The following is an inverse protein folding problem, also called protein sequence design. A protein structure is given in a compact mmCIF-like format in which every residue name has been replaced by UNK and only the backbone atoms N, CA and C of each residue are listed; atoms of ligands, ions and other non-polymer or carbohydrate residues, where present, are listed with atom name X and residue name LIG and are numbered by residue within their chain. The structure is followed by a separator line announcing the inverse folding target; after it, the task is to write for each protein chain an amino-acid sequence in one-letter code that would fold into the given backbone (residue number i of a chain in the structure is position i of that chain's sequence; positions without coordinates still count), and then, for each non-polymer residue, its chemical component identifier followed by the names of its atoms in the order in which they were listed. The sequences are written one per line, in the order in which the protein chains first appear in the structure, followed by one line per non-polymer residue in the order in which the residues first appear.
data_IF_248838066322
#
_entry.id   IF_248838066322
#
_cell.length_a   1.000
_cell.length_b   1.000
_cell.length_c   1.000
_cell.angle_alpha   90.00
_cell.angle_beta   90.00
_cell.angle_gamma   90.00
#
_symmetry.space_group_name_H-M   'P 1'
#
loop_
_entity.id
_entity.type
_entity.pdbx_description
1 polymer ?
#
# COMPACT_ATOMS: atom_id res chain seq x y z
N UNK A 1 31.26 44.93 -25.02
CA UNK A 1 31.14 44.19 -24.23
C UNK A 1 32.02 43.26 -25.18
N UNK A 2 33.23 43.05 -24.74
CA UNK A 2 34.14 41.75 -25.54
C UNK A 2 33.19 40.30 -26.15
N UNK A 3 33.96 40.47 -26.88
CA UNK A 3 33.12 38.84 -27.72
C UNK A 3 33.69 37.33 -27.05
N UNK A 4 34.09 37.86 -25.79
CA UNK A 4 34.53 37.15 -24.70
C UNK A 4 33.35 36.66 -23.39
N UNK A 5 33.01 38.37 -23.57
CA UNK A 5 31.93 37.94 -22.15
C UNK A 5 30.83 37.41 -22.71
N UNK A 6 30.58 37.64 -24.12
CA UNK A 6 29.43 37.60 -24.24
C UNK A 6 29.15 36.06 -24.74
N UNK A 7 30.25 35.07 -24.99
CA UNK A 7 30.30 33.67 -24.85
C UNK A 7 30.37 32.97 -23.05
N UNK A 8 31.06 33.80 -22.52
CA UNK A 8 30.74 33.67 -20.97
C UNK A 8 28.88 33.30 -20.76
N UNK A 9 28.47 34.13 -21.38
CA UNK A 9 27.11 34.66 -20.61
C UNK A 9 26.52 33.70 -21.37
N UNK A 10 26.63 33.18 -22.83
CA UNK A 10 25.74 32.31 -23.49
C UNK A 10 25.94 30.69 -22.86
N UNK A 11 27.15 30.71 -22.53
CA UNK A 11 27.41 29.25 -21.88
C UNK A 11 26.56 28.89 -20.76
N UNK A 12 27.01 30.11 -19.85
CA UNK A 12 26.59 29.99 -18.65
C UNK A 12 24.92 30.24 -18.87
N UNK A 13 24.14 31.19 -19.35
CA UNK A 13 22.69 30.37 -19.70
C UNK A 13 22.28 29.30 -19.93
N UNK A 14 22.98 28.71 -21.03
CA UNK A 14 22.93 27.41 -21.58
C UNK A 14 23.33 25.93 -20.58
N UNK A 15 24.12 26.38 -19.82
CA UNK A 15 24.29 25.27 -18.71
C UNK A 15 22.87 25.79 -18.05
N UNK A 16 22.68 26.70 -17.09
CA UNK A 16 22.05 26.72 -16.40
C UNK A 16 20.53 26.62 -17.15
N UNK A 17 19.94 26.68 -18.10
CA UNK A 17 19.15 26.10 -19.05
C UNK A 17 18.64 24.64 -18.72
N UNK A 18 19.61 23.83 -19.36
CA UNK A 18 20.25 22.53 -19.58
C UNK A 18 19.67 21.95 -17.97
N UNK A 19 20.16 22.52 -16.82
CA UNK A 19 20.33 22.11 -15.56
C UNK A 19 18.89 22.41 -15.03
N UNK A 20 17.81 23.32 -15.26
CA UNK A 20 16.71 23.52 -14.85
C UNK A 20 16.02 22.14 -15.52
N UNK A 21 15.73 21.90 -16.83
CA UNK A 21 15.21 21.12 -17.64
C UNK A 21 15.77 19.29 -16.74
N UNK A 22 17.08 19.45 -16.91
CA UNK A 22 17.23 17.67 -15.90
C UNK A 22 16.50 17.98 -14.67
N UNK A 23 16.86 18.85 -13.73
CA UNK A 23 16.38 18.97 -12.54
C UNK A 23 15.04 19.02 -12.59
N UNK A 24 13.81 19.53 -13.56
CA UNK A 24 12.68 19.24 -13.44
C UNK A 24 12.01 17.91 -13.63
N UNK A 25 13.30 17.16 -14.95
CA UNK A 25 12.35 15.95 -15.20
C UNK A 25 13.15 15.05 -13.76
N UNK A 26 13.78 14.77 -13.55
CA UNK A 26 14.01 14.32 -12.39
C UNK A 26 12.69 14.55 -11.05
N UNK A 27 12.31 15.38 -11.05
CA UNK A 27 12.08 15.89 -9.84
C UNK A 27 10.40 15.58 -10.06
N UNK A 28 9.77 15.49 -11.45
CA UNK A 28 8.39 15.54 -11.85
C UNK A 28 8.11 13.74 -11.76
N UNK A 29 9.43 12.83 -12.30
CA UNK A 29 9.47 11.52 -12.36
C UNK A 29 9.44 11.16 -10.35
N UNK A 30 10.15 11.85 -9.80
CA UNK A 30 10.27 11.27 -7.94
C UNK A 30 8.59 11.43 -7.83
N UNK A 31 8.43 12.98 -7.99
CA UNK A 31 7.13 13.58 -7.15
C UNK A 31 5.60 12.02 -7.65
N UNK A 32 5.74 11.49 -8.93
CA UNK A 32 4.85 10.76 -9.53
C UNK A 32 4.69 9.42 -8.96
N UNK A 33 6.10 9.11 -8.70
CA UNK A 33 6.46 7.74 -8.11
C UNK A 33 6.24 7.77 -6.61
N UNK A 34 6.92 8.60 -5.40
CA UNK A 34 5.80 9.24 -4.17
C UNK A 34 4.63 9.12 -4.73
N UNK A 35 3.68 9.97 -5.35
CA UNK A 35 2.41 9.74 -5.01
C UNK A 35 1.60 8.75 -5.23
N UNK A 36 2.26 7.90 -6.37
CA UNK A 36 1.92 6.22 -6.71
C UNK A 36 1.94 5.53 -5.20
N UNK A 37 3.26 5.56 -4.34
CA UNK A 37 3.35 4.64 -3.51
C UNK A 37 2.66 5.43 -2.19
N UNK A 38 1.97 6.73 -1.97
CA UNK A 38 1.37 7.28 -1.44
C UNK A 38 -0.01 6.57 -1.34
N UNK A 39 -0.52 6.51 -2.45
CA UNK A 39 -1.78 6.57 -2.52
C UNK A 39 -2.03 4.91 -1.81
N UNK A 40 -0.94 4.00 -2.86
CA UNK A 40 -1.48 2.42 -2.30
C UNK A 40 -1.06 2.21 -1.27
N UNK A 41 -0.34 2.79 -0.51
CA UNK A 41 0.26 2.77 1.13
C UNK A 41 -0.69 2.99 1.37
N UNK A 42 -2.10 4.22 1.57
CA UNK A 42 -3.34 4.62 1.84
C UNK A 42 -4.14 3.47 2.11
N UNK A 43 -4.39 3.05 0.73
CA UNK A 43 -5.82 2.25 0.64
C UNK A 43 -5.13 0.79 1.63
N UNK A 44 -3.86 0.36 1.07
CA UNK A 44 -3.42 -1.42 1.85
C UNK A 44 -3.63 -0.97 3.40
N UNK A 45 -3.26 0.10 3.77
CA UNK A 45 -3.42 0.52 5.19
C UNK A 45 -4.83 0.33 5.82
N UNK A 46 -5.71 0.95 4.61
CA UNK A 46 -6.97 0.61 5.46
C UNK A 46 -7.90 0.17 5.23
N UNK A 47 -7.76 -1.39 3.88
CA UNK A 47 -7.96 -2.43 4.11
C UNK A 47 -6.56 -3.02 5.56
N UNK A 48 -5.95 -3.34 5.51
CA UNK A 48 -4.99 -4.01 6.77
C UNK A 48 -6.30 -3.56 7.97
N UNK A 49 -6.72 -2.08 8.51
CA UNK A 49 -7.65 -2.24 9.66
C UNK A 49 -8.65 -2.15 9.53
N UNK A 50 -9.54 -2.85 8.40
CA UNK A 50 -10.87 -3.21 8.51
C UNK A 50 -10.49 -5.07 8.42
N UNK A 51 -10.02 -5.67 7.76
CA UNK A 51 -9.50 -7.05 7.94
C UNK A 51 -8.84 -7.15 9.21
N UNK A 52 -7.89 -6.17 10.20
CA UNK A 52 -7.39 -6.94 11.63
C UNK A 52 -8.16 -6.41 12.70
N UNK A 53 -9.02 -5.34 12.51
CA UNK A 53 -9.67 -4.76 13.53
C UNK A 53 -10.93 -5.32 13.38
N UNK A 54 -11.60 -4.67 12.88
CA UNK A 54 -13.19 -4.86 12.03
C UNK A 54 -13.82 -6.07 11.70
N UNK A 55 -13.01 -7.19 11.28
CA UNK A 55 -13.62 -8.45 10.70
C UNK A 55 -13.33 -9.53 11.89
N UNK A 56 -12.19 -9.38 12.17
CA UNK A 56 -11.82 -10.52 13.09
C UNK A 56 -11.82 -10.98 14.41
N UNK A 57 -12.89 -9.95 14.75
CA UNK A 57 -13.73 -9.69 16.20
C UNK A 57 -15.09 -10.15 16.00
N UNK A 58 -15.53 -10.29 14.83
CA UNK A 58 -17.25 -10.40 14.66
C UNK A 58 -17.54 -11.68 14.79
N UNK A 59 -18.98 -12.19 14.54
CA UNK A 59 -19.21 -13.28 14.45
C UNK A 59 -20.04 -13.65 12.70
N UNK A 60 -19.99 -14.28 11.94
CA UNK A 60 -20.29 -14.31 10.51
C UNK A 60 -21.41 -13.73 10.54
N UNK A 61 -21.33 -12.79 9.74
CA UNK A 61 -23.03 -11.65 9.25
C UNK A 61 -23.05 -11.10 8.20
N UNK A 62 -24.14 -10.94 7.73
CA UNK A 62 -24.01 -10.29 6.18
C UNK A 62 -23.58 -8.66 6.22
N UNK A 63 -23.44 -8.39 7.16
CA UNK A 63 -22.75 -7.48 7.37
C UNK A 63 -20.91 -6.97 7.50
N UNK A 64 -20.28 -8.27 7.94
CA UNK A 64 -19.22 -8.84 7.73
C UNK A 64 -18.91 -8.83 6.33
N UNK A 65 -19.81 -9.99 5.85
CA UNK A 65 -19.47 -10.16 4.39
C UNK A 65 -19.36 -8.80 3.12
N UNK A 66 -20.16 -7.58 3.94
CA UNK A 66 -20.52 -6.68 3.01
C UNK A 66 -18.76 -5.89 3.54
N UNK A 67 -18.59 -5.49 4.29
CA UNK A 67 -17.39 -5.08 4.82
C UNK A 67 -16.01 -5.78 4.41
N UNK A 68 -16.11 -6.88 3.77
CA UNK A 68 -15.22 -7.67 3.63
C UNK A 68 -14.73 -7.65 2.32
N UNK A 69 -16.27 -6.79 0.80
CA UNK A 69 -16.03 -6.57 -0.30
C UNK A 69 -15.02 -5.46 -0.80
N UNK A 70 -14.72 -4.49 0.07
CA UNK A 70 -14.25 -3.24 0.26
C UNK A 70 -13.07 -3.46 -0.06
N UNK A 71 -12.18 -4.65 0.89
CA UNK A 71 -10.52 -4.84 1.39
C UNK A 71 -10.04 -5.82 0.44
N UNK A 72 -11.34 -6.22 -0.21
CA UNK A 72 -11.27 -7.47 -1.19
C UNK A 72 -10.32 -7.15 -2.50
N UNK A 73 -11.48 -5.73 -2.59
CA UNK A 73 -11.43 -5.09 -4.13
C UNK A 73 -9.69 -4.57 -4.31
N UNK A 74 -9.55 -4.12 -3.16
CA UNK A 74 -8.66 -2.69 -3.21
C UNK A 74 -7.06 -3.65 -2.88
N UNK A 75 -7.00 -5.26 -2.35
CA UNK A 75 -5.72 -5.98 -2.58
C UNK A 75 -5.87 -6.26 -3.59
N UNK A 76 -6.94 -6.95 -4.35
CA UNK A 76 -6.97 -7.05 -5.90
C UNK A 76 -6.13 -5.59 -6.86
N UNK A 77 -6.74 -5.01 -6.74
CA UNK A 77 -6.19 -3.56 -7.23
C UNK A 77 -4.82 -3.33 -6.97
N UNK A 78 -3.86 -3.19 -5.78
CA UNK A 78 -2.90 -2.15 -5.21
C UNK A 78 -2.19 -3.62 -4.49
N UNK A 79 -2.40 -4.65 -4.22
CA UNK A 79 -1.66 -5.38 -3.49
C UNK A 79 -0.60 -6.17 -4.27
N UNK A 80 0.03 -7.06 -3.67
CA UNK A 80 1.38 -8.03 -3.92
C UNK A 80 0.14 -9.35 -4.64
N UNK A 81 1.38 -9.60 -5.52
CA UNK A 81 0.86 -10.89 -6.76
C UNK A 81 0.46 -11.90 -5.11
N UNK A 82 1.09 -12.23 -4.32
CA UNK A 82 0.48 -13.21 -2.94
C UNK A 82 -0.59 -12.51 -2.45
N UNK A 83 -0.56 -11.56 -2.08
CA UNK A 83 -1.90 -10.68 -1.46
C UNK A 83 -3.27 -11.04 -2.51
N UNK A 84 -3.49 -10.94 -4.04
CA UNK A 84 -4.04 -10.95 -4.50
C UNK A 84 -4.22 -12.58 -4.71
N UNK A 85 -3.61 -13.56 -4.56
CA UNK A 85 -3.91 -14.87 -4.37
C UNK A 85 -4.76 -15.38 -3.34
N UNK A 86 -3.78 -15.11 -2.32
CA UNK A 86 -4.55 -15.02 -1.03
C UNK A 86 -6.52 -14.32 -0.48
N UNK A 87 -6.68 -13.00 -1.09
CA UNK A 87 -7.43 -12.52 -1.37
C UNK A 87 -8.60 -13.57 -2.06
N UNK A 88 -8.14 -13.55 -3.09
CA UNK A 88 -9.10 -14.77 -3.92
C UNK A 88 -9.39 -16.14 -3.14
N UNK A 89 -8.07 -16.51 -2.72
CA UNK A 89 -8.70 -18.11 -1.91
C UNK A 89 -10.01 -17.70 -1.10
N UNK A 90 -9.52 -16.61 -0.01
CA UNK A 90 -10.18 -16.03 0.68
C UNK A 90 -12.19 -15.70 0.61
N UNK A 91 -11.80 -15.15 -0.90
CA UNK A 91 -12.78 -14.36 -1.41
C UNK A 91 -14.02 -15.83 -1.60
N UNK A 92 -13.64 -17.09 -1.79
CA UNK A 92 -13.62 -18.40 -3.13
C UNK A 92 -13.93 -19.11 -1.51
N UNK A 93 -13.29 -19.19 -0.20
CA UNK A 93 -13.40 -19.81 0.73
C UNK A 93 -14.57 -19.45 1.51
N UNK A 94 -15.11 -18.31 1.63
CA UNK A 94 -16.33 -17.78 2.49
C UNK A 94 -17.60 -18.16 1.41
N UNK A 95 -17.67 -18.43 0.22
CA UNK A 95 -18.79 -18.86 -0.70
C UNK A 95 -19.08 -20.11 -0.68
N UNK A 96 -18.09 -21.34 -0.35
CA UNK A 96 -17.99 -21.94 0.22
C UNK A 96 -18.90 -22.37 1.25
N UNK A 97 -18.76 -21.91 2.51
CA UNK A 97 -19.43 -21.91 3.59
C UNK A 97 -18.01 -22.80 4.55
N UNK A 98 -17.74 -21.78 5.53
CA UNK A 98 -16.77 -22.50 6.63
C UNK A 98 -15.93 -21.71 7.24
N UNK A 99 -15.27 -22.41 8.21
CA UNK A 99 -14.35 -20.96 8.92
C UNK A 99 -13.26 -20.81 8.24
N UNK A 100 -13.42 -19.51 7.87
CA UNK A 100 -12.39 -18.48 7.01
C UNK A 100 -11.22 -18.07 7.55
N UNK A 101 -10.15 -18.79 6.96
CA UNK A 101 -8.75 -18.21 8.50
C UNK A 101 -7.98 -16.98 7.17
N UNK A 102 -7.94 -15.62 7.65
CA UNK A 102 -7.95 -14.32 7.06
C UNK A 102 -6.47 -14.16 7.55
N UNK A 103 -5.76 -15.02 8.98
CA UNK A 103 -4.10 -14.91 9.48
C UNK A 103 -3.22 -14.53 8.56
N UNK A 104 -3.31 -15.29 7.11
CA UNK A 104 -2.14 -15.22 6.49
C UNK A 104 -2.43 -13.98 5.20
N UNK A 105 -3.47 -13.69 4.68
CA UNK A 105 -3.84 -12.57 4.44
C UNK A 105 -3.32 -11.28 5.18
N UNK A 106 -3.71 -10.98 6.81
CA UNK A 106 -3.30 -10.07 7.36
C UNK A 106 -1.49 -10.07 7.72
N UNK A 107 -1.24 -11.07 8.23
CA UNK A 107 0.19 -11.26 8.28
C UNK A 107 1.22 -10.85 6.93
N UNK A 108 0.47 -11.34 5.53
CA UNK A 108 1.45 -10.97 4.60
C UNK A 108 1.22 -9.44 4.07
N UNK A 109 -0.28 -8.58 4.41
CA UNK A 109 -0.11 -7.47 3.92
C UNK A 109 0.48 -6.68 5.45
N UNK A 110 0.61 -6.80 6.48
CA UNK A 110 1.20 -6.55 7.60
C UNK A 110 2.42 -6.13 7.24
N UNK A 111 3.29 -7.37 7.08
CA UNK A 111 4.94 -7.42 6.45
C UNK A 111 5.08 -6.53 5.33
N UNK A 112 4.18 -6.17 4.35
CA UNK A 112 4.61 -5.52 3.38
C UNK A 112 4.85 -4.13 3.75
N UNK A 113 3.44 -3.87 4.68
CA UNK A 113 3.06 -2.37 4.73
C UNK A 113 3.97 -1.82 6.05
N UNK A 114 5.05 -2.83 6.48
CA UNK A 114 5.91 -2.39 7.33
C UNK A 114 7.47 -2.13 6.87
N UNK A 115 7.38 -3.21 5.61
CA UNK A 115 8.56 -2.63 4.51
C UNK A 115 8.28 -1.77 3.93
N UNK A 116 6.99 -1.15 3.18
CA UNK A 116 6.90 0.14 2.49
C UNK A 116 7.27 1.58 3.29
N UNK A 117 6.96 0.95 4.93
CA UNK A 117 6.75 2.02 5.61
C UNK A 117 7.98 2.26 6.87
N UNK A 118 9.06 1.30 5.77
CA UNK A 118 11.12 1.25 6.76
C UNK A 118 10.57 0.98 7.81
N UNK A 119 9.64 0.62 8.68
CA UNK A 119 9.65 -0.20 9.86
C UNK A 119 10.26 -1.35 9.91
N UNK A 120 10.47 -2.03 11.30
CA UNK A 120 11.43 -3.18 11.50
C UNK A 120 10.82 -4.27 11.21
N UNK A 121 11.27 -5.45 10.74
CA UNK A 121 10.53 -6.80 10.55
C UNK A 121 10.09 -7.18 11.74
N UNK A 122 8.64 -7.78 11.41
CA UNK A 122 8.37 -8.68 12.93
C UNK A 122 7.80 -10.11 12.29
N UNK A 123 8.54 -11.01 12.82
CA UNK A 123 8.36 -12.30 11.89
C UNK A 123 6.69 -12.85 12.87
N UNK A 124 6.45 -12.60 13.82
CA UNK A 124 5.47 -13.00 15.17
C UNK A 124 3.92 -12.36 14.30
N UNK A 125 3.78 -13.57 14.34
CA UNK A 125 1.89 -13.28 14.13
C UNK A 125 1.63 -12.29 14.75
N UNK A 126 0.08 -11.72 14.39
CA UNK A 126 -0.60 -10.96 14.86
C UNK A 126 -1.59 -11.55 15.97
N UNK A 127 -1.49 -10.64 17.53
CA UNK A 127 -2.24 -11.26 18.73
C UNK A 127 -3.54 -10.10 18.58
N UNK A 128 -4.80 -11.14 18.11
CA UNK A 128 -6.04 -10.34 18.43
C UNK A 128 -6.40 -10.75 19.87
N UNK A 129 -7.31 -9.75 20.63
CA UNK A 129 -7.39 -9.10 21.34
C UNK A 129 -9.12 -10.40 21.36
N UNK A 130 -9.14 -11.79 21.99
CA UNK A 130 -10.63 -11.98 21.75
C UNK A 130 -11.18 -11.69 23.33
N UNK A 131 -12.03 -11.03 23.29
CA UNK A 131 -13.08 -11.02 24.73
C UNK A 131 -14.28 -12.50 24.61
N UNK A 132 -14.22 -13.41 25.20
CA UNK A 132 -15.40 -14.16 24.93
C UNK A 132 -16.52 -13.63 25.69
N UNK A 133 -17.49 -12.96 25.45
CA UNK A 133 -18.73 -12.33 26.20
C UNK A 133 -19.02 -13.08 27.33
N UNK A 134 -18.69 -12.77 28.29
CA UNK A 134 -19.21 -13.89 29.73
C UNK A 134 -21.08 -13.75 30.26
N UNK A 135 -21.33 -14.13 29.85
CA UNK A 135 -23.01 -14.83 29.67
C UNK A 135 -23.56 -14.52 30.93
#
# INVERSE_FOLDING_TARGET
MSVVDVIKTTITVTIAAVGWVVAHYFNTKRDKTLKRREIITKHLIDSYKILAYDIVHREYSVELVRKLELPLVELQLFGTKRQIELAQKLAYDMKKGGAVNMNDLINDLRAELRKELELEPVNEDIHFIRYKKIR
#
